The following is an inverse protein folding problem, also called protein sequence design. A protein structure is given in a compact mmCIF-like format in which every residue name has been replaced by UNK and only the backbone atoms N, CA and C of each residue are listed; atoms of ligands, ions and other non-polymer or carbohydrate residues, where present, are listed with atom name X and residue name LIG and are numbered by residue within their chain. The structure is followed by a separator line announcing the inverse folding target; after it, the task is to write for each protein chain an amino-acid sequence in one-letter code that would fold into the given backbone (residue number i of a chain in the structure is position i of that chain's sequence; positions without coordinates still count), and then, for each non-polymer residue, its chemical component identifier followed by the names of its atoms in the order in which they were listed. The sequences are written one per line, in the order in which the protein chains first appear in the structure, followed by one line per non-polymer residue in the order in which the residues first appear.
data_IF_656962360813
#
_entry.id   IF_656962360813
#
_cell.length_a   1.000
_cell.length_b   1.000
_cell.length_c   1.000
_cell.angle_alpha   90.00
_cell.angle_beta   90.00
_cell.angle_gamma   90.00
#
_symmetry.space_group_name_H-M   'P 1'
#
loop_
_entity.id
_entity.type
_entity.pdbx_description
1 polymer ?
#
# COMPACT_ATOMS: atom_id res chain seq x y z
N UNK A 1 -22.82 12.57 -11.65
CA UNK A 1 -22.13 14.10 -11.07
C UNK A 1 -21.74 13.86 -10.06
N UNK A 2 -22.35 13.25 -9.03
CA UNK A 2 -21.82 13.13 -7.75
C UNK A 2 -20.55 11.87 -8.03
N UNK A 3 -20.71 11.14 -8.57
CA UNK A 3 -19.84 9.57 -8.62
C UNK A 3 -18.23 10.60 -9.01
N UNK A 4 -18.60 11.36 -10.39
CA UNK A 4 -17.23 11.95 -11.08
C UNK A 4 -16.59 12.73 -9.75
N UNK A 5 -16.81 14.01 -9.36
CA UNK A 5 -16.80 14.40 -8.29
C UNK A 5 -15.91 14.32 -7.13
N UNK A 6 -16.19 12.76 -6.51
CA UNK A 6 -15.89 12.02 -5.75
C UNK A 6 -14.51 11.43 -6.20
N UNK A 7 -14.57 10.41 -7.57
CA UNK A 7 -13.28 9.68 -7.95
C UNK A 7 -12.11 11.18 -8.46
N UNK A 8 -12.47 11.66 -8.61
CA UNK A 8 -11.60 13.35 -8.96
C UNK A 8 -11.26 13.32 -7.69
N UNK A 9 -11.39 13.41 -6.32
CA UNK A 9 -10.90 13.84 -5.12
C UNK A 9 -10.37 12.84 -4.78
N UNK A 10 -10.20 11.54 -5.27
CA UNK A 10 -9.84 11.02 -4.51
C UNK A 10 -8.15 10.23 -4.97
N UNK A 11 -8.35 10.48 -6.38
CA UNK A 11 -7.40 10.62 -7.52
C UNK A 11 -6.65 11.72 -7.02
N UNK A 12 -7.10 13.00 -6.76
CA UNK A 12 -5.87 14.06 -6.73
C UNK A 12 -5.55 13.88 -5.29
N UNK A 13 -6.18 12.85 -3.81
CA UNK A 13 -5.36 12.95 -2.63
C UNK A 13 -4.22 11.74 -3.71
N UNK A 14 -4.62 10.59 -3.85
CA UNK A 14 -3.67 9.76 -4.36
C UNK A 14 -2.15 10.43 -5.02
N UNK A 15 -2.66 11.20 -5.92
CA UNK A 15 -1.57 11.68 -6.39
C UNK A 15 -0.53 12.58 -5.67
N UNK A 16 -1.80 13.28 -4.68
CA UNK A 16 -1.32 14.56 -3.41
C UNK A 16 0.06 12.96 -2.77
N UNK A 17 -0.46 11.93 -2.43
CA UNK A 17 0.40 11.00 -1.87
C UNK A 17 2.01 10.66 -2.56
N UNK A 18 1.92 11.05 -3.78
CA UNK A 18 3.03 10.87 -4.80
C UNK A 18 4.11 12.00 -4.45
N UNK A 19 4.11 12.76 -3.39
CA UNK A 19 4.96 13.34 -3.13
C UNK A 19 5.55 13.11 -1.94
N UNK A 20 5.29 12.40 -1.27
CA UNK A 20 6.10 11.92 0.19
C UNK A 20 7.35 10.72 -0.51
N UNK A 21 8.47 10.94 0.16
CA UNK A 21 9.73 10.38 -0.14
C UNK A 21 9.54 9.24 -0.69
N UNK A 22 8.41 8.07 0.66
CA UNK A 22 8.61 6.76 0.12
C UNK A 22 7.85 6.12 -1.01
N UNK A 23 6.94 7.23 -1.42
CA UNK A 23 5.96 7.03 -2.46
C UNK A 23 6.47 7.55 -3.22
N UNK A 24 7.45 8.39 -3.92
CA UNK A 24 7.90 9.20 -4.55
C UNK A 24 8.92 8.63 -5.54
N UNK A 25 8.83 8.91 -6.78
CA UNK A 25 10.33 7.73 -7.66
C UNK A 25 10.16 6.44 -7.37
N UNK A 26 11.13 5.61 -7.64
CA UNK A 26 11.02 4.39 -7.96
C UNK A 26 12.27 3.10 -7.06
N UNK A 27 12.88 3.87 -5.74
CA UNK A 27 13.23 3.41 -4.47
C UNK A 27 12.96 2.51 -3.86
N UNK A 28 11.17 2.25 -3.85
CA UNK A 28 10.39 1.51 -3.01
C UNK A 28 9.07 0.94 -4.02
N UNK A 29 9.23 -0.69 -3.43
CA UNK A 29 8.24 -1.75 -3.99
C UNK A 29 7.17 -0.67 -4.73
N UNK A 30 6.57 -1.00 -5.68
CA UNK A 30 5.32 -0.41 -6.59
C UNK A 30 4.01 -0.69 -6.11
N UNK A 31 3.99 -1.53 -5.46
CA UNK A 31 2.25 -1.73 -4.72
C UNK A 31 2.29 -1.23 -3.55
N UNK A 32 3.74 -0.64 -2.65
CA UNK A 32 3.49 -0.15 -1.38
C UNK A 32 3.45 1.56 -2.42
N UNK A 33 4.09 2.14 -3.10
CA UNK A 33 4.06 2.87 -3.83
C UNK A 33 2.53 3.91 -4.44
N UNK A 34 2.03 2.58 -5.02
CA UNK A 34 0.99 3.01 -5.98
C UNK A 34 -0.49 2.57 -4.82
N UNK A 35 -0.39 1.35 -4.38
CA UNK A 35 -1.49 1.22 -3.67
C UNK A 35 -1.42 1.72 -2.04
N UNK A 36 -0.01 2.03 -1.42
CA UNK A 36 -0.13 2.91 -0.06
C UNK A 36 -0.84 4.58 -0.54
N UNK A 37 -0.57 4.85 -1.81
CA UNK A 37 -1.77 6.09 -2.26
C UNK A 37 -3.05 5.91 -2.50
N UNK A 38 -3.40 4.76 -3.04
CA UNK A 38 -4.56 4.67 -2.61
C UNK A 38 -5.64 4.11 -1.37
N UNK A 39 -4.56 4.13 -0.53
CA UNK A 39 -5.31 3.77 1.09
C UNK A 39 -4.92 4.80 1.68
N UNK A 40 -4.11 5.55 2.01
CA UNK A 40 -4.06 6.98 2.05
C UNK A 40 -4.91 8.18 1.83
N UNK A 41 -5.43 8.13 0.60
CA UNK A 41 -6.41 8.80 -0.58
C UNK A 41 -7.72 8.16 0.44
N UNK A 42 -7.97 6.49 0.64
CA UNK A 42 -9.09 6.30 1.21
C UNK A 42 -9.79 6.69 2.38
N UNK A 43 -8.52 6.70 3.13
CA UNK A 43 -8.67 6.85 4.53
C UNK A 43 -8.68 8.45 4.71
N UNK A 44 -8.27 9.69 3.87
CA UNK A 44 -8.66 10.51 3.64
C UNK A 44 -9.55 11.06 3.53
N UNK A 45 -10.50 10.04 2.40
CA UNK A 45 -12.03 10.46 1.55
C UNK A 45 -12.80 10.32 3.05
N UNK A 46 -12.52 8.91 3.64
CA UNK A 46 -13.32 8.73 4.80
C UNK A 46 -13.17 9.58 6.01
N UNK A 47 -12.48 9.86 6.01
CA UNK A 47 -12.07 10.42 7.37
C UNK A 47 -13.15 12.37 7.33
N UNK A 48 -13.03 12.85 5.64
CA UNK A 48 -13.87 14.11 4.99
C UNK A 48 -15.08 13.73 4.96
N UNK A 49 -15.67 13.00 4.88
CA UNK A 49 -16.86 12.89 3.97
C UNK A 49 -17.57 11.36 4.76
N UNK A 50 -17.06 10.63 5.70
CA UNK A 50 -17.49 9.65 6.10
C UNK A 50 -18.47 8.43 5.48
N UNK A 51 -17.90 8.20 4.20
CA UNK A 51 -18.23 7.77 2.74
C UNK A 51 -17.06 6.41 3.14
N UNK A 52 -18.06 5.36 2.71
CA UNK A 52 -16.88 3.94 2.11
C UNK A 52 -17.48 4.05 0.80
N UNK A 53 -16.61 3.88 -0.25
CA UNK A 53 -16.78 3.57 -1.65
C UNK A 53 -16.32 2.14 -1.68
N UNK A 54 -16.97 1.40 -2.54
CA UNK A 54 -16.41 0.06 -2.88
C UNK A 54 -15.94 0.50 -4.39
N UNK A 55 -14.57 0.30 -4.53
CA UNK A 55 -14.17 0.02 -5.83
C UNK A 55 -15.32 -1.64 -6.65
N UNK A 56 -14.48 -0.70 -7.99
CA UNK A 56 -15.39 -1.81 -8.90
C UNK A 56 -14.38 -3.30 -8.63
N UNK A 57 -15.24 -4.59 -8.97
CA UNK A 57 -14.98 -5.69 -8.30
C UNK A 57 -13.44 -6.12 -8.66
N UNK A 58 -12.88 -6.47 -7.50
CA UNK A 58 -11.14 -7.23 -8.13
C UNK A 58 -10.91 -7.90 -9.13
N UNK A 59 -10.28 -7.04 -9.84
CA UNK A 59 -9.71 -7.28 -11.23
C UNK A 59 -8.56 -7.94 -11.52
N UNK A 60 -7.42 -8.24 -9.62
CA UNK A 60 -6.53 -9.21 -9.63
C UNK A 60 -7.12 -10.60 -8.71
N UNK A 61 -8.17 -11.08 -9.08
CA UNK A 61 -8.43 -12.02 -8.47
C UNK A 61 -7.07 -13.25 -8.57
N UNK A 62 -6.88 -13.90 -7.10
CA UNK A 62 -5.62 -14.49 -7.26
C UNK A 62 -4.26 -14.39 -7.87
N UNK A 63 -4.42 -12.80 -7.59
CA UNK A 63 -2.50 -12.52 -7.67
C UNK A 63 -2.19 -11.98 -6.30
N UNK A 64 -1.26 -12.69 -5.85
CA UNK A 64 -0.35 -12.74 -4.52
C UNK A 64 0.59 -11.25 -4.87
N UNK A 65 0.81 -10.55 -3.49
CA UNK A 65 2.22 -9.72 -3.73
C UNK A 65 3.33 -10.24 -4.21
N UNK A 66 3.82 -11.34 -3.77
CA UNK A 66 5.13 -12.09 -4.13
C UNK A 66 5.19 -12.50 -5.82
N UNK A 67 3.75 -12.35 -6.29
CA UNK A 67 3.94 -12.53 -7.59
C UNK A 67 4.28 -11.45 -8.30
N UNK A 68 4.09 -10.01 -7.97
CA UNK A 68 4.10 -8.33 -8.15
C UNK A 68 5.43 -8.21 -7.95
N UNK A 69 6.20 -8.72 -7.01
CA UNK A 69 7.73 -8.56 -6.54
C UNK A 69 8.47 -9.12 -7.82
N UNK A 70 8.03 -10.64 -7.77
CA UNK A 70 8.78 -11.43 -8.67
C UNK A 70 8.71 -11.14 -9.99
N UNK A 71 7.59 -10.28 -10.55
CA UNK A 71 7.28 -9.94 -12.00
C UNK A 71 8.53 -8.66 -12.05
N UNK A 72 7.97 -7.15 -11.16
CA UNK A 72 8.90 -6.91 -11.05
C UNK A 72 10.00 -6.75 -11.34
N UNK A 73 10.54 -7.72 -10.48
CA UNK A 73 11.97 -8.29 -10.58
C UNK A 73 12.93 -8.77 -11.61
N UNK A 74 11.66 -10.11 -12.45
CA UNK A 74 12.25 -10.37 -13.15
C UNK A 74 12.55 -9.86 -14.77
N UNK A 75 11.11 -8.51 -14.84
CA UNK A 75 10.92 -8.22 -16.07
C UNK A 75 11.79 -6.42 -16.24
N UNK A 76 12.22 -6.04 -15.01
CA UNK A 76 12.30 -4.37 -14.80
C UNK A 76 10.65 -3.72 -14.09
N UNK A 77 11.24 -2.85 -14.02
CA UNK A 77 9.88 -1.38 -13.65
C UNK A 77 8.90 -1.34 -15.04
N UNK A 78 9.82 -0.48 -15.84
CA UNK A 78 9.44 -0.40 -16.98
C UNK A 78 8.14 -1.32 -17.86
N UNK A 79 9.10 -2.33 -17.55
CA UNK A 79 8.46 -3.69 -18.25
C UNK A 79 7.08 -3.96 -17.48
N UNK A 80 6.93 -4.15 -16.12
CA UNK A 80 6.09 -4.71 -15.38
C UNK A 80 4.66 -3.23 -15.65
N UNK A 81 5.84 -1.83 -15.36
CA UNK A 81 4.46 -0.89 -15.78
C UNK A 81 3.38 -0.98 -16.43
N UNK A 82 4.48 -1.40 -18.19
CA UNK A 82 3.53 -1.46 -19.41
C UNK A 82 2.45 -2.96 -19.17
N UNK A 83 2.72 -3.93 -18.55
CA UNK A 83 2.41 -5.14 -18.01
C UNK A 83 0.89 -5.56 -17.81
N UNK A 84 0.46 -6.59 -17.74
CA UNK A 84 -0.92 -7.09 -16.85
C UNK A 84 -0.90 -7.01 -15.77
N UNK A 85 -0.22 -7.06 -15.04
CA UNK A 85 -0.21 -7.22 -13.53
C UNK A 85 0.24 -6.02 -12.87
N UNK A 86 0.82 -4.47 -13.71
CA UNK A 86 0.93 -3.51 -13.03
C UNK A 86 0.01 -2.72 -12.19
N UNK A 87 -1.17 -2.88 -12.49
CA UNK A 87 -2.91 -2.65 -12.04
C UNK A 87 -3.02 -3.67 -10.32
N UNK A 88 -2.44 -4.37 -10.46
CA UNK A 88 -2.93 -5.29 -9.13
C UNK A 88 -1.64 -4.52 -8.16
N UNK A 89 -0.75 -3.83 -8.20
CA UNK A 89 -0.14 -3.11 -7.18
C UNK A 89 -1.03 -2.49 -6.68
N UNK A 90 -2.44 -1.72 -7.18
CA UNK A 90 -2.97 -0.54 -6.67
C UNK A 90 -3.92 -1.46 -5.32
N UNK A 91 -4.15 -2.27 -6.13
CA UNK A 91 -5.59 -3.38 -5.17
C UNK A 91 -5.27 -3.78 -4.12
N UNK A 92 -3.87 -4.71 -4.52
CA UNK A 92 -3.45 -5.80 -3.77
C UNK A 92 -2.74 -4.87 -2.42
N UNK A 93 -1.87 -3.64 -2.62
CA UNK A 93 -1.57 -2.75 -2.10
C UNK A 93 -2.33 -1.95 -0.96
N UNK A 94 -3.24 -1.59 -1.64
CA UNK A 94 -4.52 -1.18 -0.68
C UNK A 94 -5.25 -2.26 0.39
N UNK A 95 -5.22 -3.13 -0.20
CA UNK A 95 -5.91 -4.12 0.44
C UNK A 95 -5.27 -4.57 1.78
N UNK A 96 -4.02 -5.15 1.48
CA UNK A 96 -2.86 -5.27 2.43
C UNK A 96 -2.93 -4.12 3.33
N UNK A 97 -2.19 -2.81 3.08
CA UNK A 97 -2.45 -2.06 3.97
C UNK A 97 -3.52 -1.13 4.64
N UNK A 98 -4.66 -1.65 4.56
CA UNK A 98 -6.42 -1.30 5.02
C UNK A 98 -6.24 -2.66 6.01
N UNK A 99 -5.71 -4.02 5.99
CA UNK A 99 -6.17 -4.67 6.92
C UNK A 99 -4.79 -4.89 8.00
N UNK A 100 -3.66 -4.26 7.61
CA UNK A 100 -2.64 -3.98 8.55
C UNK A 100 -2.66 -2.46 9.33
N UNK A 101 -3.78 -1.56 8.73
CA UNK A 101 -4.01 -0.42 9.45
C UNK A 101 -4.89 -0.35 10.58
N UNK A 102 -6.38 -1.74 10.02
CA UNK A 102 -7.19 -2.21 10.94
C UNK A 102 -6.78 -3.20 12.28
N UNK A 103 -5.25 -3.72 11.83
CA UNK A 103 -4.79 -4.54 12.88
C UNK A 103 -4.30 -3.66 13.83
N UNK A 104 -3.28 -2.73 13.52
CA UNK A 104 -2.33 -1.89 14.21
C UNK A 104 -3.27 -1.09 14.61
N UNK A 105 -4.21 -0.63 14.30
CA UNK A 105 -5.13 1.19 14.84
C UNK A 105 -4.51 2.69 14.11
N UNK A 106 -5.22 3.38 13.62
CA UNK A 106 -4.82 4.57 13.43
C UNK A 106 -3.54 4.75 13.47
N UNK A 107 -3.51 5.28 14.97
CA UNK A 107 -2.48 6.14 15.61
C UNK A 107 -1.15 5.22 15.77
N UNK A 108 -0.97 3.76 15.42
CA UNK A 108 -0.06 3.16 15.31
C UNK A 108 0.32 3.06 13.99
N UNK A 109 -0.50 3.02 12.69
CA UNK A 109 -0.20 2.92 11.60
C UNK A 109 0.38 4.48 10.50
N UNK A 110 -0.53 5.64 11.52
CA UNK A 110 0.34 6.88 11.21
C UNK A 110 1.92 7.18 11.75
N UNK A 111 1.59 6.61 13.13
CA UNK A 111 3.24 6.46 13.04
C UNK A 111 4.47 6.07 12.56
N UNK A 112 3.92 4.15 12.37
CA UNK A 112 4.90 3.63 11.21
C UNK A 112 4.69 3.90 10.14
N UNK A 113 4.07 5.24 9.05
CA UNK A 113 3.61 5.73 7.59
C UNK A 113 5.04 6.79 7.84
N UNK A 114 5.33 7.24 9.13
CA UNK A 114 6.27 8.28 8.97
C UNK A 114 7.10 8.14 9.18
N UNK A 115 7.59 6.83 10.19
CA UNK A 115 8.77 6.82 9.92
C UNK A 115 9.28 6.07 8.52
N UNK A 116 8.52 5.33 7.54
CA UNK A 116 8.94 4.90 6.20
C UNK A 116 9.09 6.00 5.25
N UNK A 117 8.20 7.51 5.49
CA UNK A 117 8.29 8.35 5.09
C UNK A 117 10.19 9.28 5.28
N UNK A 118 10.45 9.07 6.76
CA UNK A 118 11.73 9.54 6.94
C UNK A 118 12.70 8.61 6.65
N UNK A 119 12.62 7.60 6.68
CA UNK A 119 13.67 6.15 6.14
C UNK A 119 13.98 6.98 4.57
N UNK A 120 12.67 6.92 3.43
CA UNK A 120 13.30 7.25 2.35
C UNK A 120 13.67 8.42 1.87
N UNK A 121 13.50 9.60 2.79
CA UNK A 121 14.15 11.08 2.91
C UNK A 121 15.22 11.27 3.25
N UNK A 122 15.69 9.67 4.16
CA UNK A 122 17.26 9.54 4.31
C UNK A 122 17.73 9.04 3.31
N UNK A 123 17.47 8.50 2.19
CA UNK A 123 17.53 7.74 1.41
C UNK A 123 18.20 6.42 1.68
N UNK A 124 17.28 6.06 2.82
CA UNK A 124 17.68 4.42 3.34
C UNK A 124 16.41 3.62 2.43
N UNK A 125 16.52 2.15 2.03
CA UNK A 125 15.92 1.79 1.65
C UNK A 125 14.79 0.97 2.08
N UNK A 126 13.70 1.32 1.34
CA UNK A 126 12.14 1.12 2.18
C UNK A 126 11.73 0.16 1.11
N UNK A 127 12.77 -1.23 1.32
CA UNK A 127 12.05 -2.21 1.13
C UNK A 127 11.03 -3.25 1.42
N UNK A 128 10.54 -4.01 0.75
CA UNK A 128 8.83 -5.04 1.33
C UNK A 128 9.79 -5.60 3.11
N UNK A 129 10.64 -6.07 3.01
CA UNK A 129 10.98 -6.40 4.23
C UNK A 129 10.91 -5.27 5.38
N UNK A 130 11.42 -4.29 5.25
CA UNK A 130 11.53 -3.15 6.03
C UNK A 130 10.56 -2.30 6.30
N UNK A 131 9.52 -2.59 5.10
CA UNK A 131 7.66 -2.03 5.19
C UNK A 131 7.20 -2.79 6.43
N UNK A 132 7.42 -4.50 5.98
CA UNK A 132 6.34 -5.13 7.26
C UNK A 132 7.32 -5.42 8.54
N UNK A 133 8.82 -5.21 8.52
CA UNK A 133 9.00 -5.22 10.14
C UNK A 133 8.68 -3.57 10.69
N UNK A 134 8.66 -2.72 9.88
CA UNK A 134 8.10 -1.44 10.49
C UNK A 134 7.02 -1.27 11.16
N UNK A 135 6.15 -1.67 10.28
CA UNK A 135 4.69 -1.45 10.54
C UNK A 135 4.48 -3.02 12.03
N UNK A 136 5.08 -4.01 11.76
CA UNK A 136 5.08 -4.91 12.61
C UNK A 136 5.15 -4.62 14.00
N UNK A 137 6.46 -4.21 14.31
CA UNK A 137 7.38 -3.23 15.11
C UNK A 137 6.42 -2.41 16.21
N UNK A 138 5.35 -1.81 14.86
CA UNK A 138 4.39 -0.69 15.87
C UNK A 138 3.12 -0.93 15.96
N UNK A 139 2.86 -2.71 15.40
CA UNK A 139 1.46 -3.22 16.29
C UNK A 139 1.28 -3.36 17.89
N UNK A 140 0.07 -3.42 18.09
CA UNK A 140 0.05 -3.60 19.68
C UNK A 140 0.67 -5.29 19.69
N UNK A 141 0.90 -5.89 20.69
CA UNK A 141 1.24 -7.04 21.31
C UNK A 141 0.17 -8.02 20.71
N UNK A 142 -1.17 -7.48 21.28
CA UNK A 142 -2.31 -8.40 21.12
C UNK A 142 -2.79 -8.40 19.88
N UNK A 143 -2.45 -8.18 19.11
CA UNK A 143 -2.63 -7.78 17.44
C UNK A 143 -1.82 -8.59 16.57
N UNK A 144 -0.53 -8.75 17.15
CA UNK A 144 0.22 -9.09 16.23
C UNK A 144 -0.03 -10.60 15.34
N UNK A 145 -1.02 -11.42 15.67
CA UNK A 145 -1.35 -12.53 15.20
C UNK A 145 -2.19 -12.21 13.87
N UNK A 146 -3.47 -10.83 14.06
CA UNK A 146 -3.91 -10.62 13.22
C UNK A 146 -2.79 -9.84 11.95
N UNK A 147 -1.95 -8.85 12.35
CA UNK A 147 -1.09 -8.77 11.54
C UNK A 147 -0.09 -9.02 10.27
N UNK A 148 0.03 -10.64 11.32
CA UNK A 148 0.91 -11.70 10.78
C UNK A 148 0.13 -12.42 9.61
N UNK A 149 -1.06 -12.77 9.89
CA UNK A 149 -2.61 -12.98 9.21
C UNK A 149 -2.52 -12.22 7.86
N UNK A 150 -2.54 -10.93 7.96
CA UNK A 150 -3.27 -9.91 7.03
C UNK A 150 -2.11 -10.07 5.77
N UNK A 151 -0.38 -10.41 6.36
CA UNK A 151 0.19 -10.40 5.21
C UNK A 151 0.45 -11.80 4.72
N UNK A 152 0.48 -12.81 5.59
CA UNK A 152 0.30 -14.32 4.97
C UNK A 152 -0.73 -14.58 3.85
N UNK A 153 -2.09 -13.67 3.93
CA UNK A 153 -3.11 -13.89 3.37
C UNK A 153 -3.09 -12.97 1.96
N UNK A 154 -1.94 -12.06 1.85
CA UNK A 154 -2.20 -11.04 0.83
C UNK A 154 -0.34 -11.56 0.16
N UNK A 155 0.26 -11.39 0.66
CA UNK A 155 2.01 -12.13 0.50
C UNK A 155 2.21 -13.26 -0.70
N UNK A 156 1.52 -14.41 0.39
CA UNK A 156 1.87 -15.32 0.03
C UNK A 156 3.39 -15.95 -0.39
N UNK A 157 4.33 -15.30 -0.21
CA UNK A 157 5.79 -15.96 -0.75
C UNK A 157 6.46 -15.60 0.66
N UNK A 158 8.13 -15.83 0.44
CA UNK A 158 8.95 -15.35 1.89
C UNK A 158 9.61 -14.22 1.72
N UNK A 159 9.68 -14.06 2.98
CA UNK A 159 10.17 -12.20 2.97
C UNK A 159 12.34 -12.46 3.11
N UNK A 160 12.72 -12.51 1.93
CA UNK A 160 13.57 -12.86 1.57
C UNK A 160 14.77 -11.23 1.37
#
# INVERSE_FOLDING_TARGET
DYECCVEEKTVFAHELVHFYPANRGRSTPTWFREGGADQVAFLVHLEMYNLVFSYTGDPCPAVSLQQLLDDEAAVGYLQHQSGPLFACNYVIGQTLLGAVADAMGAAAFKTAWRELQMAAAAGLGVTDPVIRDTFRRHTPSSKITLFDSAYAIWHKGEFN
#
